data_IF_115911436239
#
_entry.id   IF_115911436239
#
_cell.length_a   1.000
_cell.length_b   1.000
_cell.length_c   1.000
_cell.angle_alpha   90.00
_cell.angle_beta   90.00
_cell.angle_gamma   90.00
#
_symmetry.space_group_name_H-M   'P 1'
#
loop_
_entity.id
_entity.type
_entity.pdbx_description
1 polymer ?
#
# COMPACT_ATOMS: atom_id res chain seq x y z
N UNK A 1 8.53 10.66 -12.29
CA UNK A 1 9.67 11.88 -12.18
C UNK A 1 10.83 10.79 -12.42
N UNK A 2 12.38 10.93 -12.26
CA UNK A 2 13.51 11.08 -11.78
C UNK A 2 13.89 9.67 -10.86
N UNK A 3 14.35 8.54 -10.85
CA UNK A 3 14.89 8.19 -9.87
C UNK A 3 15.82 9.35 -8.82
N UNK A 4 15.41 8.92 -7.47
CA UNK A 4 16.41 9.35 -6.77
C UNK A 4 16.19 10.82 -6.02
N UNK A 5 15.00 11.18 -6.58
CA UNK A 5 14.50 12.74 -6.63
C UNK A 5 13.47 12.55 -5.23
N UNK A 6 13.85 11.51 -4.20
CA UNK A 6 12.99 11.68 -3.25
C UNK A 6 11.19 11.38 -3.07
N UNK A 7 11.01 11.25 -4.56
CA UNK A 7 9.64 10.85 -4.33
C UNK A 7 9.00 9.51 -3.49
N UNK A 8 9.44 8.68 -3.37
CA UNK A 8 9.25 7.79 -2.32
C UNK A 8 9.59 8.16 -1.16
N UNK A 9 10.14 8.79 -0.85
CA UNK A 9 10.38 9.54 0.56
C UNK A 9 9.20 10.01 0.69
N UNK A 10 8.48 11.23 0.10
CA UNK A 10 7.41 12.21 0.21
C UNK A 10 6.46 10.92 0.82
N UNK A 11 5.99 10.15 -0.42
CA UNK A 11 4.91 9.02 -0.10
C UNK A 11 4.58 8.39 0.78
N UNK A 12 6.60 7.71 1.67
CA UNK A 12 6.23 7.62 3.05
C UNK A 12 6.10 8.11 4.23
N UNK A 13 6.68 9.34 3.63
CA UNK A 13 6.06 10.58 5.07
C UNK A 13 4.39 10.84 4.97
N UNK A 14 3.64 10.95 3.75
CA UNK A 14 2.52 11.55 3.51
C UNK A 14 1.57 10.16 3.81
N UNK A 15 2.23 8.57 3.83
CA UNK A 15 1.03 7.80 4.86
C UNK A 15 1.42 7.71 6.26
N UNK A 16 2.58 7.75 6.62
CA UNK A 16 3.34 7.89 8.17
C UNK A 16 2.59 9.02 8.69
N UNK A 17 2.25 10.14 8.19
CA UNK A 17 1.77 11.26 8.75
C UNK A 17 -0.18 10.95 8.90
N UNK A 18 -0.49 10.57 7.67
CA UNK A 18 -1.85 9.95 7.30
C UNK A 18 -2.26 9.25 8.91
N UNK A 19 -1.33 8.33 9.09
CA UNK A 19 -1.45 7.11 10.11
C UNK A 19 -1.71 7.78 11.52
N UNK A 20 -0.43 8.92 11.63
CA UNK A 20 -0.60 9.29 13.19
C UNK A 20 -1.91 10.26 13.28
N UNK A 21 -2.26 10.48 12.12
CA UNK A 21 -3.70 11.29 12.25
C UNK A 21 -5.24 10.25 12.18
N UNK A 22 -4.95 9.16 12.42
CA UNK A 22 -6.10 7.87 12.02
C UNK A 22 -6.79 7.87 11.01
N UNK A 23 -5.75 8.56 9.63
CA UNK A 23 -6.45 8.31 7.95
C UNK A 23 -5.61 7.50 7.54
N UNK A 24 -6.46 6.61 7.18
CA UNK A 24 -5.89 5.32 6.54
C UNK A 24 -5.23 4.90 5.37
N UNK A 25 -4.09 4.25 4.64
CA UNK A 25 -3.89 4.22 3.77
C UNK A 25 -4.37 2.98 2.61
N UNK A 26 -4.32 3.25 1.31
CA UNK A 26 -4.33 2.17 0.20
C UNK A 26 -2.58 2.22 -0.37
N UNK A 27 -2.08 1.42 -0.33
CA UNK A 27 -0.47 1.63 -1.19
C UNK A 27 -0.98 0.33 -2.60
N UNK A 28 -0.79 1.05 -3.46
CA UNK A 28 -0.38 0.49 -5.16
C UNK A 28 0.80 0.20 -5.19
N UNK A 29 1.91 -0.85 -5.12
CA UNK A 29 3.25 -0.94 -5.13
C UNK A 29 3.72 -2.14 -6.64
N UNK A 30 4.01 -1.38 -7.26
CA UNK A 30 4.72 -2.06 -8.64
C UNK A 30 6.35 -2.86 -8.68
N UNK A 31 7.16 -1.87 -8.09
CA UNK A 31 8.61 -1.99 -7.75
C UNK A 31 8.98 -2.47 -6.86
N UNK A 32 8.25 -2.77 -4.98
CA UNK A 32 8.95 -3.13 -4.29
C UNK A 32 7.96 -3.91 -3.76
N UNK A 33 8.26 -4.95 -2.61
CA UNK A 33 7.40 -5.66 -2.14
C UNK A 33 6.49 -5.10 -1.20
N UNK A 34 5.42 -5.07 -0.72
CA UNK A 34 4.26 -4.48 0.21
C UNK A 34 5.43 -4.48 1.59
N UNK A 35 6.27 -5.95 1.78
CA UNK A 35 6.99 -6.33 3.18
C UNK A 35 8.31 -4.86 3.27
N UNK A 36 8.71 -4.43 1.95
CA UNK A 36 9.58 -3.49 2.11
C UNK A 36 8.84 -2.12 2.21
N UNK A 37 7.86 -1.73 1.82
CA UNK A 37 7.33 -0.88 2.55
C UNK A 37 6.24 -0.64 3.38
N UNK A 38 5.71 -1.68 4.44
CA UNK A 38 5.76 -1.95 5.68
C UNK A 38 7.03 -1.12 6.56
N UNK A 39 8.38 -1.80 5.92
CA UNK A 39 9.39 -2.00 6.91
C UNK A 39 9.61 0.04 6.96
N UNK A 40 9.65 0.22 5.84
CA UNK A 40 9.79 1.46 5.61
C UNK A 40 8.71 2.59 6.78
N UNK A 41 7.62 2.18 6.31
CA UNK A 41 6.45 2.65 7.21
C UNK A 41 6.35 2.19 8.97
N UNK A 42 6.78 1.21 8.97
CA UNK A 42 7.14 0.89 10.66
C UNK A 42 8.15 1.67 11.26
N UNK A 43 9.30 2.01 10.25
CA UNK A 43 10.22 2.65 10.89
C UNK A 43 9.94 4.25 11.03
N UNK A 44 8.81 4.80 10.10
CA UNK A 44 8.76 6.38 10.55
C UNK A 44 7.33 6.55 11.05
N UNK A 45 7.02 5.47 11.69
CA UNK A 45 5.46 5.36 12.55
C UNK A 45 5.55 4.16 13.77
N UNK A 46 5.95 4.64 14.71
CA UNK A 46 5.99 3.53 15.94
C UNK A 46 4.58 2.90 16.17
N UNK A 47 3.45 3.29 16.24
CA UNK A 47 2.14 2.61 16.10
C UNK A 47 1.96 2.08 14.93
N UNK A 48 2.65 1.73 14.00
CA UNK A 48 2.31 1.10 12.78
C UNK A 48 2.00 -0.25 12.99
N UNK A 49 2.25 -1.30 13.94
CA UNK A 49 1.87 -2.41 14.27
C UNK A 49 -0.02 -2.53 14.63
N UNK A 50 -0.27 -1.32 15.43
CA UNK A 50 -1.51 -1.22 16.05
C UNK A 50 -2.66 -0.88 14.76
N UNK A 51 -2.21 0.39 14.04
CA UNK A 51 -2.71 0.50 12.89
C UNK A 51 -2.94 -0.78 12.37
N UNK A 52 -1.52 -1.20 11.84
CA UNK A 52 -1.73 -2.18 10.66
C UNK A 52 -3.00 -3.52 11.54
N UNK A 53 -2.91 -4.15 12.64
CA UNK A 53 -4.30 -4.93 13.42
C UNK A 53 -5.83 -3.87 12.91
N UNK A 54 -5.40 -2.95 13.27
CA UNK A 54 -6.92 -2.09 12.80
C UNK A 54 -7.00 -2.13 11.40
N UNK A 55 -6.39 -2.70 10.58
CA UNK A 55 -6.94 -2.63 9.28
C UNK A 55 -6.87 -1.22 8.74
N UNK A 56 -5.88 -0.12 9.09
CA UNK A 56 -5.79 0.71 8.74
C UNK A 56 -4.73 1.03 7.57
N UNK A 57 -3.94 0.00 7.12
CA UNK A 57 -3.24 -0.37 6.42
C UNK A 57 -3.54 -1.30 5.13
N UNK A 58 -3.65 -1.07 3.48
CA UNK A 58 -3.82 -1.63 3.08
C UNK A 58 -2.87 -1.67 1.68
N UNK A 59 -2.90 -3.14 0.97
CA UNK A 59 -1.27 -3.32 -0.11
C UNK A 59 -2.26 -4.29 -1.19
N UNK A 60 -1.96 -3.59 -2.60
CA UNK A 60 -2.23 -3.79 -3.38
C UNK A 60 -0.79 -4.02 -4.45
N UNK A 61 -0.32 -5.19 -4.16
CA UNK A 61 1.38 -5.53 -4.51
C UNK A 61 1.18 -6.49 -5.97
N UNK A 62 1.43 -5.61 -6.56
CA UNK A 62 2.08 -6.26 -8.52
C UNK A 62 3.44 -7.00 -8.52
N UNK A 63 4.13 -6.59 -7.91
CA UNK A 63 5.50 -6.99 -7.76
C UNK A 63 6.45 -8.04 -7.20
N UNK A 64 5.68 -8.95 -5.74
CA UNK A 64 5.74 -9.74 -4.70
C UNK A 64 6.50 -10.94 -5.70
N UNK A 65 5.01 -11.14 -6.57
CA UNK A 65 4.89 -12.36 -7.65
C UNK A 65 6.11 -12.34 -8.89
N UNK A 66 6.41 -11.22 -9.13
CA UNK A 66 7.40 -11.34 -10.30
C UNK A 66 8.87 -11.69 -9.77
N UNK A 67 9.15 -11.24 -8.61
CA UNK A 67 10.47 -11.99 -7.71
C UNK A 67 10.19 -13.58 -6.82
N UNK A 68 9.26 -13.98 -7.02
CA UNK A 68 9.11 -14.98 -6.38
C UNK A 68 8.35 -15.21 -5.53
N UNK A 69 7.89 -14.35 -4.44
CA UNK A 69 7.44 -14.16 -3.15
C UNK A 69 5.87 -14.46 -3.87
N UNK A 70 5.56 -14.83 -3.00
CA UNK A 70 3.83 -15.58 -2.76
C UNK A 70 3.23 -15.65 -1.29
N UNK A 71 3.99 -15.01 -0.46
CA UNK A 71 3.80 -14.52 0.62
C UNK A 71 2.80 -13.74 0.65
N UNK A 72 1.86 -13.74 1.75
CA UNK A 72 0.85 -12.78 1.87
C UNK A 72 0.44 -12.54 3.61
N UNK A 73 0.41 -10.51 3.72
CA UNK A 73 -0.23 -10.35 5.34
C UNK A 73 -1.72 -9.75 5.42
N UNK A 74 -1.68 -9.77 6.69
CA UNK A 74 -3.14 -8.75 6.72
C UNK A 74 -3.23 -7.39 5.91
N UNK A 75 -4.50 -7.54 5.65
CA UNK A 75 -4.52 -6.16 4.48
C UNK A 75 -3.68 -6.13 3.19
N UNK A 76 -3.23 -7.32 2.58
CA UNK A 76 -2.54 -7.26 1.61
C UNK A 76 -3.21 -7.91 0.42
N UNK A 77 -3.41 -7.83 -0.91
CA UNK A 77 -3.52 -8.72 -1.98
C UNK A 77 -2.32 -8.64 -3.19
N UNK A 78 -1.99 -10.16 -2.84
CA UNK A 78 -1.22 -9.90 -4.41
C UNK A 78 -1.95 -10.21 -5.82
N UNK A 79 -1.08 -9.74 -6.96
CA UNK A 79 -1.56 -9.72 -8.33
C UNK A 79 -0.50 -10.26 -8.80
N UNK A 80 -0.22 -10.35 -10.13
CA UNK A 80 0.63 -10.65 -11.05
C UNK A 80 0.48 -9.65 -11.96
N UNK A 81 1.66 -8.53 -11.81
CA UNK A 81 1.20 -7.30 -13.67
C UNK A 81 1.45 -7.99 -14.98
N UNK A 82 1.34 -9.66 -14.99
CA UNK A 82 1.31 -10.39 -15.95
C UNK A 82 0.33 -11.14 -16.10
N UNK A 83 -0.51 -11.00 -15.06
CA UNK A 83 -2.20 -11.74 -15.28
C UNK A 83 -3.21 -10.56 -16.44
N UNK A 84 -3.72 -11.60 -17.25
CA UNK A 84 -5.20 -11.51 -18.11
C UNK A 84 -5.89 -10.71 -16.83
N UNK A 85 -6.12 -9.30 -17.61
CA UNK A 85 -7.08 -8.30 -16.74
C UNK A 85 -6.53 -7.59 -15.61
N UNK A 86 -5.08 -7.50 -15.08
CA UNK A 86 -4.68 -7.34 -13.93
C UNK A 86 -5.60 -6.02 -13.67
N UNK A 87 -5.54 -4.64 -14.64
CA UNK A 87 -5.91 -3.60 -14.21
C UNK A 87 -7.38 -3.54 -13.89
N UNK A 88 -8.45 -4.29 -14.15
CA UNK A 88 -9.45 -4.94 -13.48
C UNK A 88 -9.60 -5.18 -12.34
N UNK A 89 -8.89 -6.02 -11.98
CA UNK A 89 -8.21 -6.69 -10.95
C UNK A 89 -7.85 -5.86 -9.42
N UNK A 90 -6.85 -5.08 -9.73
CA UNK A 90 -6.69 -3.94 -9.02
C UNK A 90 -7.64 -2.84 -8.99
N UNK A 91 -7.90 -2.08 -10.09
CA UNK A 91 -9.29 -1.45 -9.94
C UNK A 91 -10.59 -2.48 -8.91
N UNK A 92 -11.28 -3.25 -9.08
CA UNK A 92 -11.62 -3.89 -8.25
C UNK A 92 -11.07 -4.21 -6.66
N UNK A 93 -10.22 -4.15 -6.34
CA UNK A 93 -9.40 -4.62 -5.38
C UNK A 93 -9.21 -2.88 -4.62
N UNK A 94 -9.15 -2.49 -5.52
CA UNK A 94 -8.54 -0.82 -4.46
C UNK A 94 -10.18 -0.24 -4.40
N UNK A 95 -10.89 -0.77 -5.36
CA UNK A 95 -12.56 0.07 -4.61
C UNK A 95 -12.95 -0.89 -3.22
N UNK A 96 -13.00 -2.33 -3.44
CA UNK A 96 -13.19 -2.78 -2.07
C UNK A 96 -12.67 -2.59 -0.78
N UNK A 97 -11.55 -2.38 -1.11
CA UNK A 97 -10.50 -1.57 0.04
C UNK A 97 -10.95 -0.19 0.51
N UNK A 98 -11.08 1.00 -0.53
CA UNK A 98 -12.22 1.83 -0.65
C UNK A 98 -13.26 1.91 0.03
N UNK A 99 -14.13 1.20 0.06
CA UNK A 99 -15.76 1.22 0.18
C UNK A 99 -15.27 0.57 1.90
N UNK A 100 -14.28 -0.71 2.56
CA UNK A 100 -14.38 -0.84 3.56
C UNK A 100 -13.64 -0.09 4.80
N UNK A 101 -12.69 0.73 4.50
CA UNK A 101 -12.52 2.30 4.73
C UNK A 101 -13.09 3.13 4.74
N UNK A 102 -14.03 3.78 3.54
CA UNK A 102 -14.84 4.88 4.17
C UNK A 102 -16.08 4.42 4.95
N UNK A 103 -15.99 3.13 5.01
CA UNK A 103 -17.32 2.44 5.99
C UNK A 103 -16.94 2.76 7.44
N UNK A 104 -15.50 2.77 7.84
CA UNK A 104 -15.08 3.29 9.05
C UNK A 104 -14.41 4.61 9.52
N UNK A 105 -13.74 5.33 8.13
CA UNK A 105 -12.82 5.96 8.36
C UNK A 105 -13.69 7.53 7.48
N UNK A 106 -13.78 8.91 7.81
CA UNK A 106 -13.93 9.91 6.83
C UNK A 106 -13.38 9.62 5.28
N UNK A 107 -12.00 9.48 5.75
CA UNK A 107 -11.15 9.74 4.11
C UNK A 107 -9.90 8.79 4.17
N UNK A 108 -9.31 8.36 3.35
CA UNK A 108 -8.13 7.61 3.43
C UNK A 108 -7.01 8.08 1.82
N UNK A 109 -5.84 7.42 2.14
CA UNK A 109 -4.68 8.21 1.62
C UNK A 109 -4.85 6.91 0.46
N UNK A 110 -4.35 7.39 -0.87
CA UNK A 110 -4.08 6.21 -1.94
C UNK A 110 -2.48 6.52 -2.79
N UNK A 111 -1.96 5.45 -1.99
CA UNK A 111 -0.59 5.74 -2.89
C UNK A 111 0.04 5.09 -4.36
N UNK A 112 0.26 5.26 -5.19
CA UNK A 112 0.67 4.43 -5.73
C UNK A 112 1.94 4.77 -5.96
N UNK A 113 2.50 3.70 -5.99
CA UNK A 113 4.46 4.31 -5.56
C UNK A 113 4.61 2.84 -6.98
N UNK A 114 5.52 3.70 -8.18
CA UNK A 114 5.90 3.55 -9.43
C UNK A 114 6.99 4.12 -9.71
N UNK A 115 8.32 3.68 -10.17
CA UNK A 115 9.46 4.38 -10.51
C UNK A 115 9.24 5.09 -11.84
N UNK A 116 8.29 5.17 -12.53
CA UNK A 116 8.21 6.08 -13.61
C UNK A 116 7.63 7.84 -13.75
#
# INVERSE_FOLDING_TARGET
GPAHTGKDTLARIFSAEGLKLGIPSIWVVTDRTWAQVKEDLAALFPGYAEAEKNGMIRFVDLYSRSVGSTQSGPGVRLLSSTDRGVLDQLATTVNGFSEELKARHPTYRLVFESVS
#
